data_IF_914974168661
#
_entry.id   IF_914974168661
#
_cell.length_a   1.000
_cell.length_b   1.000
_cell.length_c   1.000
_cell.angle_alpha   90.00
_cell.angle_beta   90.00
_cell.angle_gamma   90.00
#
_symmetry.space_group_name_H-M   'P 1'
#
loop_
_entity.id
_entity.type
_entity.pdbx_description
1 polymer ?
#
# COMPACT_ATOMS: atom_id res chain seq x y z
N UNK A 1 -12.61 -53.42 -18.53
CA UNK A 1 -11.88 -51.95 -19.13
C UNK A 1 -12.64 -51.10 -19.92
N UNK A 2 -13.05 -49.98 -19.45
CA UNK A 2 -14.01 -49.16 -19.70
C UNK A 2 -13.20 -48.49 -21.44
N UNK A 3 -14.50 -48.42 -22.22
CA UNK A 3 -13.94 -48.41 -23.22
C UNK A 3 -13.62 -46.62 -23.29
N UNK A 4 -12.45 -46.75 -24.49
CA UNK A 4 -11.98 -45.11 -25.02
C UNK A 4 -13.41 -44.48 -25.54
N UNK A 5 -13.19 -43.20 -24.14
CA UNK A 5 -13.93 -42.18 -24.44
C UNK A 5 -13.75 -40.84 -25.04
N UNK A 6 -14.25 -40.27 -26.27
CA UNK A 6 -13.96 -39.14 -26.88
C UNK A 6 -14.75 -38.27 -26.11
N UNK A 7 -14.00 -37.25 -25.55
CA UNK A 7 -14.29 -35.25 -24.89
C UNK A 7 -13.61 -34.55 -26.02
N UNK A 8 -15.01 -33.69 -26.16
CA UNK A 8 -15.16 -32.53 -26.68
C UNK A 8 -14.39 -31.55 -26.24
N UNK A 9 -13.12 -30.73 -26.77
CA UNK A 9 -12.65 -29.49 -25.76
C UNK A 9 -13.62 -28.41 -26.68
N UNK A 10 -14.26 -27.42 -26.54
CA UNK A 10 -14.35 -26.32 -26.59
C UNK A 10 -13.55 -25.04 -26.08
N UNK A 11 -12.64 -24.20 -27.30
CA UNK A 11 -11.43 -23.79 -26.92
C UNK A 11 -11.88 -21.95 -27.57
N UNK A 12 -12.30 -20.95 -27.01
CA UNK A 12 -11.50 -20.17 -28.01
C UNK A 12 -10.13 -20.07 -28.77
N UNK A 13 -9.90 -18.94 -29.51
CA UNK A 13 -8.65 -18.36 -29.97
C UNK A 13 -7.57 -18.44 -28.65
N UNK A 14 -8.06 -18.03 -28.07
CA UNK A 14 -6.53 -17.53 -27.09
C UNK A 14 -6.53 -18.44 -26.32
N UNK A 15 -7.44 -19.72 -26.04
CA UNK A 15 -7.27 -20.81 -25.20
C UNK A 15 -6.28 -21.93 -26.33
N UNK A 16 -6.71 -21.70 -27.10
CA UNK A 16 -6.20 -22.81 -27.94
C UNK A 16 -4.51 -22.22 -28.99
N UNK A 17 -4.24 -20.98 -28.99
CA UNK A 17 -2.72 -20.35 -29.31
C UNK A 17 -2.12 -20.61 -27.99
N UNK A 18 -2.64 -20.25 -26.44
CA UNK A 18 -1.88 -20.97 -25.15
C UNK A 18 -1.53 -22.44 -25.50
N UNK A 19 -2.15 -23.42 -25.88
CA UNK A 19 -1.86 -24.73 -26.03
C UNK A 19 -0.87 -24.92 -26.92
N UNK A 20 -1.14 -24.29 -28.25
CA UNK A 20 -0.25 -24.72 -29.29
C UNK A 20 1.07 -23.81 -29.00
N UNK A 21 1.05 -22.85 -28.17
CA UNK A 21 2.43 -22.52 -27.87
C UNK A 21 3.29 -23.40 -26.76
N UNK A 22 2.37 -24.08 -26.14
CA UNK A 22 3.19 -25.46 -25.26
C UNK A 22 3.44 -26.29 -26.47
N UNK A 23 3.14 -26.67 -27.45
CA UNK A 23 2.90 -27.66 -28.68
C UNK A 23 4.52 -27.05 -29.53
N UNK A 24 4.39 -25.86 -29.57
CA UNK A 24 5.10 -25.41 -29.94
C UNK A 24 6.83 -25.11 -29.53
N UNK A 25 6.72 -25.10 -27.90
CA UNK A 25 7.88 -25.50 -27.11
C UNK A 25 8.27 -26.84 -26.84
N UNK A 26 7.70 -27.76 -27.66
CA UNK A 26 8.18 -29.18 -27.21
C UNK A 26 7.48 -29.74 -26.35
N UNK A 27 6.16 -29.20 -25.78
CA UNK A 27 5.76 -29.87 -24.08
C UNK A 27 5.14 -31.01 -24.85
N UNK A 28 4.40 -31.76 -25.87
CA UNK A 28 3.78 -32.37 -26.50
C UNK A 28 4.11 -32.03 -27.88
N UNK A 29 3.86 -33.21 -28.71
CA UNK A 29 4.03 -33.35 -30.37
C UNK A 29 2.41 -33.21 -30.99
N UNK A 30 1.68 -33.15 -30.13
CA UNK A 30 0.14 -32.15 -30.65
C UNK A 30 -0.83 -32.04 -29.09
N UNK A 31 -1.73 -31.44 -29.52
CA UNK A 31 -2.83 -31.45 -28.23
C UNK A 31 -3.57 -33.13 -27.58
N UNK A 32 -3.37 -33.86 -28.17
CA UNK A 32 -4.00 -34.80 -27.55
C UNK A 32 -3.24 -35.66 -26.56
N UNK A 33 -1.54 -35.48 -27.14
CA UNK A 33 -0.47 -35.95 -26.61
C UNK A 33 -0.45 -35.02 -25.29
N UNK A 34 -0.37 -33.27 -25.64
CA UNK A 34 0.18 -32.82 -24.33
C UNK A 34 -1.67 -32.78 -23.52
N UNK A 35 -3.02 -33.04 -23.62
CA UNK A 35 -3.64 -33.80 -22.96
C UNK A 35 -3.15 -34.85 -21.90
N UNK A 36 -2.91 -35.49 -22.64
CA UNK A 36 -2.18 -37.32 -21.68
C UNK A 36 -1.26 -36.94 -20.77
N UNK A 37 -0.06 -35.92 -21.38
CA UNK A 37 0.95 -35.44 -20.20
C UNK A 37 0.65 -34.94 -19.07
N UNK A 38 -0.93 -33.79 -19.48
CA UNK A 38 -0.94 -32.58 -18.24
C UNK A 38 -1.86 -33.83 -17.47
N UNK A 39 -2.66 -34.96 -17.50
CA UNK A 39 -3.25 -35.68 -16.74
C UNK A 39 -2.75 -36.44 -15.88
N UNK A 40 -1.74 -37.04 -16.61
CA UNK A 40 -0.50 -37.68 -15.86
C UNK A 40 0.28 -37.52 -14.87
N UNK A 41 1.00 -35.88 -14.79
CA UNK A 41 1.73 -35.03 -14.05
C UNK A 41 0.61 -34.18 -13.26
N UNK A 42 -0.35 -33.95 -14.09
CA UNK A 42 -1.50 -33.08 -12.45
C UNK A 42 -1.24 -34.48 -11.56
N UNK A 43 -1.93 -35.39 -12.02
CA UNK A 43 -2.51 -36.72 -10.95
C UNK A 43 -1.05 -36.95 -10.09
N UNK A 44 -0.02 -36.89 -10.64
CA UNK A 44 1.75 -37.11 -9.90
C UNK A 44 2.18 -36.16 -9.24
N UNK A 45 1.33 -35.16 -9.02
CA UNK A 45 1.94 -33.37 -8.62
C UNK A 45 3.34 -33.57 -9.18
N UNK A 46 3.58 -33.81 -10.55
CA UNK A 46 5.19 -33.53 -10.93
C UNK A 46 5.31 -32.91 -12.02
N UNK A 47 4.00 -31.70 -12.23
CA UNK A 47 4.54 -30.72 -12.64
C UNK A 47 5.83 -29.70 -12.39
N UNK A 48 6.42 -29.55 -13.43
CA UNK A 48 7.89 -28.75 -12.91
C UNK A 48 7.07 -26.74 -13.71
N UNK A 49 7.71 -26.35 -13.03
CA UNK A 49 7.68 -24.80 -13.48
C UNK A 49 8.61 -24.15 -14.68
N UNK A 50 7.80 -23.90 -15.58
CA UNK A 50 9.01 -23.85 -17.29
C UNK A 50 8.68 -22.09 -16.95
N UNK A 51 8.76 -21.38 -15.73
CA UNK A 51 9.40 -19.91 -15.53
C UNK A 51 10.52 -19.52 -15.54
N UNK A 52 10.73 -19.04 -16.57
CA UNK A 52 12.15 -18.63 -16.35
C UNK A 52 13.03 -18.10 -14.72
N UNK A 53 14.06 -18.35 -14.63
CA UNK A 53 14.82 -17.83 -13.38
C UNK A 53 14.41 -16.33 -13.25
N UNK A 54 14.05 -15.95 -12.13
CA UNK A 54 14.59 -14.74 -12.09
C UNK A 54 15.85 -14.00 -12.52
N UNK A 55 15.90 -12.80 -13.56
CA UNK A 55 17.26 -12.20 -13.43
C UNK A 55 17.74 -11.68 -12.16
N UNK A 56 19.36 -12.17 -12.23
CA UNK A 56 20.27 -11.94 -11.02
C UNK A 56 20.26 -10.49 -10.78
N UNK A 57 20.60 -10.17 -9.23
CA UNK A 57 20.38 -8.77 -9.05
C UNK A 57 21.74 -7.94 -9.38
N UNK A 58 21.47 -6.58 -9.40
CA UNK A 58 22.46 -5.69 -10.33
C UNK A 58 23.66 -5.69 -9.29
N UNK A 59 24.24 -5.70 -9.38
CA UNK A 59 26.34 -5.46 -8.44
C UNK A 59 25.84 -3.97 -8.11
N UNK A 60 25.83 -3.43 -7.14
CA UNK A 60 25.46 -2.20 -6.87
C UNK A 60 26.56 -1.95 -5.86
N UNK A 61 27.85 -2.79 -5.48
CA UNK A 61 28.94 -2.60 -4.50
C UNK A 61 29.95 -1.28 -5.09
N UNK A 62 29.86 -0.92 -5.68
CA UNK A 62 30.73 0.23 -6.64
C UNK A 62 29.81 1.75 -6.44
N UNK A 63 28.49 1.84 -6.83
CA UNK A 63 27.76 2.80 -6.21
C UNK A 63 27.63 3.87 -5.12
N UNK A 64 27.68 4.95 -5.47
CA UNK A 64 26.95 5.99 -4.25
C UNK A 64 25.73 5.68 -4.17
N UNK A 65 25.44 5.29 -2.84
CA UNK A 65 24.41 5.97 -1.69
C UNK A 65 23.87 6.87 -1.17
N UNK A 66 24.62 8.03 -1.40
CA UNK A 66 24.51 9.34 -1.07
C UNK A 66 23.26 10.14 -1.55
N UNK A 67 22.03 10.30 -0.76
CA UNK A 67 21.05 10.89 -1.35
C UNK A 67 21.27 12.71 -0.66
N UNK A 68 20.47 13.35 -1.73
CA UNK A 68 20.79 14.63 -1.40
C UNK A 68 18.97 15.34 -0.80
N UNK A 69 19.10 15.32 0.30
CA UNK A 69 17.82 15.70 0.97
C UNK A 69 17.05 16.81 0.11
N UNK A 70 16.20 17.37 -0.44
CA UNK A 70 15.07 18.67 -0.74
C UNK A 70 14.56 18.95 0.13
N UNK A 71 13.48 18.12 0.56
CA UNK A 71 12.33 18.65 1.63
C UNK A 71 12.39 17.95 2.83
N UNK A 72 12.00 18.62 3.70
CA UNK A 72 11.08 18.38 4.77
C UNK A 72 9.76 18.40 5.62
N UNK A 73 9.29 17.64 5.89
CA UNK A 73 7.68 18.31 6.76
C UNK A 73 7.20 17.38 7.35
N UNK A 74 7.12 17.69 8.70
CA UNK A 74 6.08 17.06 10.13
C UNK A 74 4.41 17.27 9.13
N UNK A 75 3.63 16.06 9.14
CA UNK A 75 2.48 16.04 9.21
C UNK A 75 1.77 15.67 10.57
N UNK A 76 1.35 16.87 10.89
CA UNK A 76 0.66 16.57 12.06
C UNK A 76 -0.47 15.58 12.38
N UNK A 77 -1.14 14.50 13.53
CA UNK A 77 -2.42 14.32 13.65
C UNK A 77 -3.58 15.07 13.17
N UNK A 78 -4.60 13.81 12.15
CA UNK A 78 -5.03 14.44 11.43
C UNK A 78 -4.65 15.22 10.46
N UNK A 79 -3.96 15.29 9.64
CA UNK A 79 -3.54 16.08 8.46
C UNK A 79 -2.68 15.08 7.58
N UNK A 80 -2.89 15.82 6.55
CA UNK A 80 -1.99 14.85 5.00
C UNK A 80 -1.17 16.27 4.21
N UNK A 81 -0.51 16.38 3.64
CA UNK A 81 0.09 16.90 2.08
C UNK A 81 -0.16 16.47 1.16
N UNK A 82 -0.32 17.58 -0.23
CA UNK A 82 0.11 16.77 -1.31
C UNK A 82 1.45 17.69 -1.75
N UNK A 83 2.17 16.17 -2.36
CA UNK A 83 3.52 16.82 -2.75
C UNK A 83 3.87 16.43 -4.22
N UNK A 84 4.79 17.84 -4.98
CA UNK A 84 4.88 16.77 -5.83
C UNK A 84 6.32 16.21 -6.13
N UNK A 85 6.61 15.26 -6.54
CA UNK A 85 7.68 13.80 -6.73
C UNK A 85 8.26 13.56 -7.68
N UNK A 86 9.37 14.13 -8.71
CA UNK A 86 9.62 14.14 -9.45
C UNK A 86 10.47 13.06 -10.01
N UNK A 87 10.42 12.31 -11.26
CA UNK A 87 11.21 11.19 -11.65
C UNK A 87 12.30 11.43 -10.82
N UNK A 88 13.03 10.38 -10.05
CA UNK A 88 14.28 9.69 -9.89
C UNK A 88 14.49 10.58 -8.18
N UNK A 89 13.19 11.34 -7.60
CA UNK A 89 13.29 11.00 -6.39
C UNK A 89 12.84 10.51 -5.69
N UNK A 90 13.09 9.94 -4.03
CA UNK A 90 12.35 9.31 -3.63
C UNK A 90 11.92 9.98 -2.73
N UNK A 91 10.76 9.26 -1.89
CA UNK A 91 9.71 9.95 -0.67
C UNK A 91 9.67 8.91 0.41
N UNK A 92 10.56 9.54 1.72
CA UNK A 92 10.65 9.05 2.88
C UNK A 92 9.52 9.15 3.74
N UNK A 93 8.43 8.40 3.96
CA UNK A 93 7.81 8.37 5.10
C UNK A 93 8.42 7.73 6.30
N UNK A 94 9.10 8.32 7.21
CA UNK A 94 8.81 8.21 8.86
C UNK A 94 8.62 8.43 9.85
N UNK A 95 8.64 7.21 10.53
CA UNK A 95 7.89 7.55 12.15
C UNK A 95 8.86 8.68 12.84
N UNK A 96 8.55 9.37 13.73
CA UNK A 96 8.37 10.71 14.52
C UNK A 96 8.60 10.02 16.08
N UNK A 97 7.58 9.04 16.06
CA UNK A 97 7.25 9.11 17.69
C UNK A 97 7.56 7.18 17.44
N UNK A 98 6.95 6.75 16.49
CA UNK A 98 6.37 5.19 15.77
C UNK A 98 4.95 5.13 16.32
N UNK A 99 4.67 4.00 15.70
CA UNK A 99 3.24 3.32 16.20
C UNK A 99 2.26 3.69 15.60
N UNK A 100 2.23 4.90 14.52
CA UNK A 100 1.36 5.63 13.67
C UNK A 100 1.77 4.92 12.11
N UNK A 101 0.11 4.77 11.31
CA UNK A 101 0.00 4.59 10.42
C UNK A 101 -0.29 5.66 8.99
N UNK A 102 0.03 5.82 8.25
CA UNK A 102 -0.25 6.38 6.87
C UNK A 102 -0.98 5.66 6.08
N UNK A 103 -1.84 6.51 5.45
CA UNK A 103 -2.31 6.63 3.99
C UNK A 103 -1.90 7.01 3.38
N UNK A 104 -1.95 6.49 1.97
CA UNK A 104 -0.84 7.04 0.40
C UNK A 104 -1.82 7.06 -0.60
N UNK A 105 -1.83 7.89 -0.98
CA UNK A 105 -2.34 8.05 -2.64
C UNK A 105 -1.49 8.71 -3.81
N UNK A 106 -1.63 8.27 -4.65
CA UNK A 106 0.26 8.76 -5.64
C UNK A 106 -1.30 9.03 -7.16
N UNK A 107 -0.52 9.93 -8.02
CA UNK A 107 -1.47 10.45 -9.05
C UNK A 107 -0.11 10.72 -10.24
N UNK A 108 0.03 10.45 -11.32
CA UNK A 108 0.72 10.80 -12.18
C UNK A 108 0.34 12.56 -12.43
N UNK A 109 1.81 13.35 -12.43
CA UNK A 109 1.77 15.02 -11.46
C UNK A 109 0.50 15.61 -13.09
N UNK A 110 1.22 14.64 -14.36
CA UNK A 110 0.56 15.29 -15.48
C UNK A 110 -0.20 14.94 -16.05
N UNK A 111 -1.03 14.01 -15.43
CA UNK A 111 -2.56 13.03 -15.84
C UNK A 111 -2.70 12.62 -14.53
N UNK A 112 -3.64 13.19 -13.48
CA UNK A 112 -4.25 12.56 -12.35
C UNK A 112 -5.67 11.46 -12.62
N UNK A 113 -5.97 11.16 -13.67
CA UNK A 113 -6.68 9.85 -14.56
C UNK A 113 -5.81 8.56 -14.74
N UNK A 114 -4.66 9.19 -14.55
CA UNK A 114 -3.15 7.45 -14.16
C UNK A 114 -3.14 7.91 -12.30
N UNK A 115 -3.97 7.12 -12.00
CA UNK A 115 -3.56 7.03 -9.93
C UNK A 115 -3.27 5.69 -9.67
N UNK A 116 -2.66 5.36 -8.66
CA UNK A 116 -1.94 4.34 -8.27
C UNK A 116 -3.12 3.17 -8.14
N UNK A 117 -3.15 2.11 -8.23
CA UNK A 117 -3.88 1.16 -8.01
C UNK A 117 -3.60 -0.27 -7.38
N UNK A 118 -4.01 -0.19 -6.13
CA UNK A 118 -3.94 -0.78 -4.97
C UNK A 118 -3.73 -2.63 -5.60
N UNK A 119 -5.38 -3.06 -6.35
CA UNK A 119 -5.47 -3.66 -6.70
C UNK A 119 -4.65 -4.80 -7.37
N UNK A 120 -3.73 -3.87 -8.51
CA UNK A 120 -3.01 -4.37 -9.03
C UNK A 120 -1.13 -4.53 -8.70
N UNK A 121 -0.90 -4.06 -7.78
CA UNK A 121 -0.11 -4.03 -6.97
C UNK A 121 -0.08 -5.48 -5.79
N UNK A 122 -1.55 -5.57 -5.48
CA UNK A 122 -1.75 -6.93 -4.55
C UNK A 122 -1.66 -8.03 -5.40
N UNK A 123 -2.19 -8.30 -6.70
CA UNK A 123 -1.88 -9.00 -7.74
C UNK A 123 -0.65 -9.48 -8.07
N UNK A 124 0.31 -8.50 -8.13
CA UNK A 124 1.52 -8.77 -8.32
C UNK A 124 2.63 -9.07 -7.29
N UNK A 125 2.57 -8.03 -6.07
CA UNK A 125 3.56 -7.84 -5.18
C UNK A 125 2.41 -9.07 -3.60
N UNK A 126 1.26 -9.23 -3.80
CA UNK A 126 0.82 -9.90 -2.92
C UNK A 126 0.22 -8.71 -1.76
N UNK A 127 -0.06 -9.09 -0.43
CA UNK A 127 -0.85 -8.30 0.42
C UNK A 127 -0.51 -7.10 1.12
N UNK A 128 0.53 -7.59 1.11
CA UNK A 128 1.84 -6.42 2.07
C UNK A 128 3.11 -6.09 1.41
N UNK A 129 2.86 -5.22 -0.07
CA UNK A 129 4.47 -4.84 -0.65
C UNK A 129 5.32 -3.89 0.26
N UNK A 130 6.49 -4.65 -0.08
CA UNK A 130 7.72 -4.23 0.38
C UNK A 130 9.38 -3.93 -0.19
N UNK A 131 9.80 -4.05 -0.23
CA UNK A 131 11.12 -3.74 -0.55
C UNK A 131 11.62 -4.75 -1.68
N UNK A 132 11.88 -4.17 -3.28
CA UNK A 132 11.60 -4.84 -4.46
C UNK A 132 10.70 -4.74 -5.04
N UNK A 133 9.73 -4.46 -4.64
CA UNK A 133 8.08 -4.65 -4.97
C UNK A 133 7.89 -2.79 -5.94
N UNK A 134 6.94 -3.16 -6.84
CA UNK A 134 6.45 -1.79 -7.33
C UNK A 134 5.03 -1.48 -6.82
N UNK A 135 4.66 0.03 -6.97
CA UNK A 135 3.52 0.67 -6.65
C UNK A 135 3.12 0.80 -8.10
N UNK A 136 2.13 0.42 -8.64
CA UNK A 136 1.62 0.31 -10.25
C UNK A 136 0.25 1.45 -10.14
N UNK A 137 0.10 1.76 -11.71
CA UNK A 137 -1.23 2.81 -12.06
C UNK A 137 -1.95 1.65 -12.23
N UNK A 138 -3.20 2.40 -12.38
CA UNK A 138 -4.22 1.24 -12.86
C UNK A 138 -4.34 1.28 -14.50
N UNK A 139 -5.20 0.56 -15.01
CA UNK A 139 -5.83 0.30 -16.30
C UNK A 139 -6.47 1.46 -17.04
N UNK A 140 -5.42 2.10 -18.11
CA UNK A 140 -5.54 1.51 -19.15
C UNK A 140 -3.82 2.05 -19.42
N UNK A 141 -3.47 2.50 -18.32
CA UNK A 141 -1.88 3.15 -18.12
C UNK A 141 -1.01 1.46 -17.60
N UNK A 142 -1.36 1.00 -16.20
CA UNK A 142 -0.35 -0.08 -15.78
C UNK A 142 0.47 0.11 -15.96
N UNK A 143 1.09 1.44 -15.88
CA UNK A 143 2.66 1.45 -15.59
C UNK A 143 3.28 1.48 -13.98
N UNK A 144 4.48 0.78 -13.82
CA UNK A 144 5.18 1.45 -12.41
C UNK A 144 5.41 2.50 -12.42
N UNK A 145 4.85 3.16 -10.95
CA UNK A 145 4.51 4.70 -10.50
C UNK A 145 6.15 4.73 -9.93
N UNK A 146 5.73 3.59 -8.54
CA UNK A 146 7.26 4.14 -7.71
C UNK A 146 7.84 2.44 -7.35
N UNK A 147 8.95 2.30 -6.70
CA UNK A 147 9.72 1.37 -6.57
C UNK A 147 9.93 1.59 -4.74
N UNK A 148 10.13 0.16 -4.18
CA UNK A 148 9.80 0.45 -2.23
C UNK A 148 11.52 -0.15 -2.25
N UNK A 149 12.15 1.32 -2.35
CA UNK A 149 13.37 0.14 -2.21
C UNK A 149 13.87 -0.17 -0.60
N UNK A 150 13.13 1.10 0.41
CA UNK A 150 13.54 0.35 1.51
C UNK A 150 11.91 0.53 2.36
N UNK A 151 12.29 -0.38 3.47
CA UNK A 151 11.07 -0.55 4.22
C UNK A 151 11.83 -1.23 5.59
N UNK A 152 11.70 -0.91 6.82
CA UNK A 152 12.89 -1.35 7.82
C UNK A 152 11.52 -1.99 8.95
N UNK A 153 10.18 -1.56 8.70
CA UNK A 153 9.13 -2.84 9.81
C UNK A 153 8.61 -4.02 8.92
N UNK A 154 8.50 -3.71 7.90
CA UNK A 154 7.63 -5.00 6.68
C UNK A 154 6.22 -4.96 6.94
N UNK A 155 5.52 -3.60 7.24
CA UNK A 155 4.25 -3.79 7.97
C UNK A 155 3.32 -3.10 6.36
N UNK A 156 3.72 -3.12 5.15
CA UNK A 156 2.27 -2.44 4.52
C UNK A 156 1.56 -3.09 4.18
N UNK A 157 0.44 -2.12 3.53
CA UNK A 157 -0.77 -3.17 3.55
C UNK A 157 -1.48 -2.66 1.91
N UNK A 158 -2.16 -3.54 1.79
CA UNK A 158 -2.92 -3.47 -0.07
C UNK A 158 -4.16 -3.91 -0.21
N UNK A 159 -4.60 -4.41 1.14
CA UNK A 159 -6.01 -5.35 1.52
C UNK A 159 -6.89 -4.18 2.07
N UNK A 160 -6.85 -3.47 2.88
CA UNK A 160 -7.82 -2.70 3.59
C UNK A 160 -8.08 -1.36 2.56
N UNK A 161 -9.13 -0.61 2.39
CA UNK A 161 -9.85 0.30 2.45
C UNK A 161 -9.48 1.54 3.43
N UNK A 162 -9.24 2.48 2.51
CA UNK A 162 -8.80 3.62 3.29
C UNK A 162 -10.33 4.00 4.50
N UNK A 163 -9.76 4.76 5.70
CA UNK A 163 -11.22 4.84 6.58
C UNK A 163 -12.20 6.06 6.02
N UNK A 164 -13.30 6.05 6.56
CA UNK A 164 -14.02 7.03 6.46
C UNK A 164 -14.96 7.40 7.30
N UNK A 165 -15.87 8.63 6.71
CA UNK A 165 -16.67 9.08 7.80
C UNK A 165 -18.42 7.86 8.10
N UNK A 166 -18.20 7.35 6.60
CA UNK A 166 -19.46 6.04 6.48
C UNK A 166 -19.08 4.81 7.33
N UNK A 167 -17.76 4.71 7.32
CA UNK A 167 -17.55 3.56 8.38
C UNK A 167 -17.17 3.96 9.81
N UNK A 168 -16.83 4.90 10.48
CA UNK A 168 -16.83 5.58 11.53
C UNK A 168 -18.95 5.43 12.16
N UNK A 169 -19.39 5.69 11.32
CA UNK A 169 -20.82 5.99 12.14
C UNK A 169 -21.23 4.22 11.96
N UNK A 170 -21.53 4.39 10.48
CA UNK A 170 -21.90 2.79 10.52
C UNK A 170 -21.70 1.27 11.03
N UNK A 171 -20.39 1.44 11.57
CA UNK A 171 -19.39 0.35 12.36
C UNK A 171 -18.98 0.59 13.63
N UNK A 172 -18.96 1.98 14.11
CA UNK A 172 -18.68 2.14 15.53
C UNK A 172 -19.59 3.29 16.02
N UNK A 173 -20.71 3.64 15.61
CA UNK A 173 -21.42 4.82 15.71
C UNK A 173 -21.16 6.19 16.40
N UNK A 174 -20.22 6.34 15.76
CA UNK A 174 -19.40 7.94 15.44
C UNK A 174 -19.94 8.99 14.89
N UNK A 175 -20.64 9.87 15.17
CA UNK A 175 -21.04 10.89 14.31
C UNK A 175 -20.31 11.72 13.37
N UNK A 176 -19.11 11.90 14.03
CA UNK A 176 -17.87 12.58 13.68
C UNK A 176 -16.22 11.99 14.79
N UNK A 177 -15.65 11.64 13.43
CA UNK A 177 -14.26 10.88 13.61
C UNK A 177 -13.38 11.45 12.40
N UNK A 178 -12.59 11.45 12.67
CA UNK A 178 -11.11 12.18 11.87
C UNK A 178 -10.86 10.44 11.30
N UNK A 179 -10.78 11.03 9.95
CA UNK A 179 -10.49 9.82 8.76
C UNK A 179 -10.18 10.26 7.52
N UNK A 180 -9.19 9.01 6.69
CA UNK A 180 -8.14 9.39 5.67
C UNK A 180 -8.64 9.44 4.70
N UNK A 181 -10.46 9.57 3.98
CA UNK A 181 -10.89 9.86 3.26
C UNK A 181 -11.01 11.37 3.10
N UNK A 182 -11.38 11.86 4.52
CA UNK A 182 -11.75 13.26 4.14
C UNK A 182 -10.22 14.36 4.62
N UNK A 183 -9.24 13.85 4.94
CA UNK A 183 -7.59 14.34 5.36
C UNK A 183 -6.96 13.93 3.73
N UNK A 184 -7.28 13.57 3.12
CA UNK A 184 -6.72 13.29 1.38
C UNK A 184 -7.66 13.53 0.60
N UNK A 185 -8.84 13.93 0.69
CA UNK A 185 -9.79 15.26 -0.01
C UNK A 185 -9.22 16.57 0.13
N UNK A 186 -8.77 16.95 1.07
CA UNK A 186 -8.58 18.12 1.61
C UNK A 186 -7.20 18.51 1.31
N UNK A 187 -6.12 17.06 1.37
CA UNK A 187 -4.73 17.67 1.35
C UNK A 187 -4.72 17.67 -0.69
N UNK A 188 -5.22 16.96 -1.07
CA UNK A 188 -5.24 16.71 -2.51
C UNK A 188 -6.00 18.24 -3.65
N UNK A 189 -6.38 18.68 -2.35
CA UNK A 189 -7.39 19.88 -2.85
C UNK A 189 -6.69 21.25 -3.49
N UNK A 190 -5.37 21.43 -2.78
CA UNK A 190 -4.28 22.05 -3.00
C UNK A 190 -3.60 22.26 -4.92
N UNK A 191 -4.19 21.16 -5.27
CA UNK A 191 -3.94 20.31 -7.32
C UNK A 191 -5.11 20.55 -7.68
N UNK A 192 -6.07 21.24 -7.04
CA UNK A 192 -7.64 21.00 -7.77
C UNK A 192 -8.25 19.39 -7.68
N UNK A 193 -7.68 18.57 -7.26
CA UNK A 193 -8.61 17.41 -6.79
C UNK A 193 -9.66 17.40 -6.26
N UNK A 194 -10.79 16.78 -6.33
CA UNK A 194 -11.83 16.69 -5.61
C UNK A 194 -11.73 15.09 -4.80
N UNK A 195 -13.16 15.00 -3.91
CA UNK A 195 -12.98 13.88 -3.14
C UNK A 195 -13.18 12.41 -3.69
N UNK A 196 -13.77 12.97 -5.15
CA UNK A 196 -14.31 11.82 -6.22
C UNK A 196 -12.54 11.23 -6.62
N UNK A 197 -11.92 12.06 -6.61
CA UNK A 197 -10.18 11.34 -7.42
C UNK A 197 -9.97 10.52 -6.14
N UNK A 198 -10.33 10.69 -4.90
CA UNK A 198 -9.30 9.92 -3.83
C UNK A 198 -9.58 8.33 -3.78
N UNK A 199 -8.64 7.47 -3.83
CA UNK A 199 -8.87 5.94 -3.84
C UNK A 199 -8.12 5.22 -3.14
N UNK A 200 -7.84 3.86 -3.32
CA UNK A 200 -7.73 3.18 -2.62
C UNK A 200 -6.19 3.42 -2.03
N UNK A 201 -6.00 3.38 -1.04
CA UNK A 201 -4.71 3.97 -0.03
C UNK A 201 -3.48 2.42 -0.06
N UNK A 202 -2.51 2.55 -0.51
CA UNK A 202 -1.25 1.92 0.04
C UNK A 202 -1.32 2.71 1.68
N UNK A 203 -1.54 1.47 2.47
CA UNK A 203 -1.13 2.09 4.14
C UNK A 203 -0.02 1.65 4.73
N UNK A 204 0.69 2.69 4.57
CA UNK A 204 2.13 2.52 5.20
C UNK A 204 1.92 2.06 6.81
N UNK A 205 2.91 1.03 7.28
CA UNK A 205 3.15 0.90 8.62
C UNK A 205 2.00 0.11 8.96
N UNK A 206 0.67 -0.47 8.50
CA UNK A 206 -0.53 -0.88 8.81
C UNK A 206 -0.20 -2.60 9.01
N UNK A 207 -0.22 -3.37 10.17
CA UNK A 207 0.46 -4.43 10.64
C UNK A 207 -0.84 -4.79 10.13
N UNK A 208 -0.51 -6.30 9.10
CA UNK A 208 -2.45 -6.51 8.53
C UNK A 208 -1.76 -8.16 8.36
N UNK A 209 -2.90 -8.97 9.05
CA UNK A 209 -2.30 -10.52 8.48
C UNK A 209 -4.02 -10.99 7.92
N UNK A 210 -4.03 -12.30 7.22
CA UNK A 210 -4.89 -13.34 6.95
C UNK A 210 -4.80 -13.97 7.91
N UNK A 211 -6.26 -13.88 9.11
CA UNK A 211 -6.61 -15.24 9.97
C UNK A 211 -8.06 -15.76 9.45
N UNK A 212 -7.99 -16.78 9.03
CA UNK A 212 -8.78 -17.76 8.65
C UNK A 212 -9.30 -16.85 7.19
N UNK A 213 -10.94 -16.89 6.93
CA UNK A 213 -11.73 -16.42 5.96
C UNK A 213 -11.18 -14.71 6.21
N UNK A 214 -11.04 -13.96 7.11
CA UNK A 214 -10.57 -12.78 6.84
C UNK A 214 -9.61 -11.74 7.45
N UNK A 215 -9.00 -10.99 6.59
CA UNK A 215 -8.21 -9.92 7.42
C UNK A 215 -8.50 -9.69 8.94
N UNK A 216 -7.18 -9.67 9.40
CA UNK A 216 -7.29 -8.23 10.30
C UNK A 216 -6.03 -7.35 11.19
N UNK A 217 -6.47 -6.48 11.31
CA UNK A 217 -5.30 -5.54 12.26
C UNK A 217 -4.53 -6.17 13.46
N UNK A 218 -3.41 -6.48 13.42
CA UNK A 218 -2.55 -6.01 14.25
C UNK A 218 -1.99 -4.89 14.74
N UNK A 219 -1.47 -5.15 16.44
CA UNK A 219 -0.61 -4.19 16.61
C UNK A 219 0.40 -4.15 15.96
N UNK A 220 0.68 -2.72 16.02
CA UNK A 220 1.74 -2.14 15.00
C UNK A 220 3.28 -2.24 16.02
N UNK A 221 4.41 -2.42 15.43
CA UNK A 221 5.80 -2.42 16.29
C UNK A 221 6.59 -1.50 15.58
N UNK A 222 6.76 -0.31 15.13
CA UNK A 222 7.80 0.77 14.15
C UNK A 222 7.71 1.59 15.35
N UNK A 223 9.14 1.79 15.08
CA UNK A 223 9.49 3.09 16.49
C UNK A 223 9.95 4.16 15.65
N UNK A 224 10.48 5.52 16.69
CA UNK A 224 10.86 6.45 15.88
C UNK A 224 12.33 6.09 15.18
N UNK A 225 12.32 6.42 13.67
CA UNK A 225 13.33 6.60 12.82
C UNK A 225 12.72 5.48 11.56
N UNK A 226 12.03 4.32 11.80
CA UNK A 226 11.10 3.81 11.13
C UNK A 226 10.64 4.07 9.71
N UNK A 227 11.29 3.90 8.67
CA UNK A 227 10.90 4.55 7.20
C UNK A 227 10.35 3.61 6.25
N UNK A 228 10.20 3.92 5.24
CA UNK A 228 9.57 3.28 3.97
C UNK A 228 10.29 4.61 3.32
N UNK A 229 11.09 4.11 2.33
CA UNK A 229 11.38 4.89 0.97
C UNK A 229 11.09 3.78 -0.11
N UNK A 230 10.42 5.31 -1.16
CA UNK A 230 9.86 4.93 -2.88
C UNK A 230 10.25 6.13 -3.54
N UNK A 231 10.96 5.46 -4.34
CA UNK A 231 11.51 6.07 -5.77
C UNK A 231 10.55 6.21 -6.49
N UNK A 232 10.38 7.45 -7.39
CA UNK A 232 9.28 8.00 -8.18
C UNK A 232 9.35 7.68 -9.35
N UNK A 233 9.28 7.04 -10.03
CA UNK A 233 9.80 6.15 -11.69
C UNK A 233 8.94 7.45 -12.35
N UNK A 234 8.33 7.94 -12.38
CA UNK A 234 7.87 9.47 -13.27
C UNK A 234 7.33 10.36 -12.59
N UNK A 235 7.09 11.15 -12.78
CA UNK A 235 6.76 12.56 -12.02
C UNK A 235 5.08 12.53 -11.54
N UNK A 236 5.19 12.63 -10.06
CA UNK A 236 4.38 12.13 -9.45
C UNK A 236 3.51 13.15 -8.51
N UNK A 237 2.36 13.44 -8.30
CA UNK A 237 1.53 13.95 -6.98
C UNK A 237 1.77 12.95 -6.22
N UNK A 238 2.28 13.22 -4.81
CA UNK A 238 2.30 12.12 -3.83
C UNK A 238 1.25 13.11 -3.34
N UNK A 239 0.69 12.05 -1.96
CA UNK A 239 -0.31 12.70 -1.42
C UNK A 239 -0.45 11.56 -0.25
N UNK A 240 1.21 11.97 0.72
CA UNK A 240 0.79 11.09 2.48
C UNK A 240 -0.59 11.96 3.21
N UNK A 241 -0.64 11.40 4.23
CA UNK A 241 -1.63 11.60 5.58
C UNK A 241 -1.74 10.80 6.69
N UNK A 242 -1.02 11.43 7.92
CA UNK A 242 -1.55 10.85 8.91
C UNK A 242 -3.07 9.91 9.30
N UNK A 243 -2.99 8.60 9.66
CA UNK A 243 -4.19 8.11 9.63
C UNK A 243 -5.05 8.65 10.57
N UNK A 244 -6.28 8.63 10.89
CA UNK A 244 -6.97 8.88 11.92
C UNK A 244 -7.43 7.78 12.70
N UNK A 245 -6.95 6.86 12.58
CA UNK A 245 -7.80 5.80 13.55
C UNK A 245 -7.10 5.47 14.92
N UNK A 246 -7.86 5.71 15.94
CA UNK A 246 -7.16 5.83 17.41
C UNK A 246 -8.32 5.22 18.04
N UNK A 247 -9.13 4.31 17.34
CA UNK A 247 -10.17 3.62 18.15
C UNK A 247 -9.93 2.17 18.06
N UNK A 248 -9.07 1.98 17.01
CA UNK A 248 -8.58 0.04 16.74
C UNK A 248 -6.87 0.19 17.02
N UNK A 249 -6.64 -1.06 16.68
CA UNK A 249 -5.07 -1.39 16.91
C UNK A 249 -4.32 -0.99 15.46
N UNK A 250 -4.63 -0.23 14.15
CA UNK A 250 -3.93 0.54 13.85
C UNK A 250 -2.86 1.39 13.71
N UNK A 251 -3.09 2.24 14.71
CA UNK A 251 -2.18 3.82 15.34
C UNK A 251 -2.13 2.96 16.95
N UNK A 252 -1.70 1.61 17.10
CA UNK A 252 -2.13 1.54 18.54
C UNK A 252 -2.55 2.19 19.67
N UNK A 253 -4.08 2.83 18.48
CA UNK A 253 -5.15 3.47 20.03
C UNK A 253 -4.50 5.01 20.33
N UNK A 254 -3.66 5.73 19.20
CA UNK A 254 -3.30 7.15 19.65
C UNK A 254 -2.05 7.63 18.07
N UNK A 255 -2.85 8.42 17.96
CA UNK A 255 -2.21 9.63 16.89
C UNK A 255 -1.00 10.68 16.62
N UNK A 256 -0.14 9.77 15.91
CA UNK A 256 1.08 10.67 16.17
C UNK A 256 1.93 11.19 15.00
N UNK A 257 2.51 12.19 15.16
CA UNK A 257 3.06 12.45 13.76
C UNK A 257 3.94 11.67 13.48
N UNK A 258 4.09 12.19 11.54
CA UNK A 258 4.81 11.56 10.57
C UNK A 258 5.88 12.67 10.11
N UNK A 259 6.95 12.27 9.69
CA UNK A 259 7.76 13.24 8.97
C UNK A 259 7.77 12.54 7.58
N UNK A 260 7.82 12.98 6.11
CA UNK A 260 7.77 13.13 5.02
C UNK A 260 8.84 13.88 4.46
N UNK A 261 9.86 13.35 3.94
CA UNK A 261 11.27 13.61 3.11
C UNK A 261 11.20 12.99 1.70
N UNK A 262 11.77 14.42 1.06
CA UNK A 262 12.10 14.19 -0.27
C UNK A 262 13.55 14.49 -0.38
N UNK A 263 14.07 13.53 -1.41
CA UNK A 263 15.52 12.98 -1.84
C UNK A 263 15.84 13.18 -3.26
N UNK A 264 16.88 13.85 -3.86
CA UNK A 264 17.54 13.33 -4.83
C UNK A 264 18.26 11.90 -4.47
N UNK A 265 16.88 10.80 -5.67
CA UNK A 265 17.79 9.36 -5.87
C UNK A 265 19.00 9.16 -5.70
N UNK A 266 19.90 8.47 -4.95
CA UNK A 266 21.34 8.14 -5.17
C UNK A 266 21.58 7.25 -6.45
N UNK A 267 22.83 7.34 -6.96
CA UNK A 267 22.98 6.39 -8.26
C UNK A 267 22.48 4.63 -7.57
N UNK A 268 23.11 4.22 -6.77
CA UNK A 268 22.41 3.28 -5.88
C UNK A 268 20.83 2.80 -5.85
N UNK A 269 20.25 3.61 -6.14
CA UNK A 269 18.27 3.88 -5.55
C UNK A 269 18.47 3.61 -7.46
N UNK A 270 18.64 4.58 -7.82
CA UNK A 270 18.63 4.03 -9.55
C UNK A 270 18.50 3.04 -10.15
N UNK A 271 20.08 2.59 -10.15
CA UNK A 271 20.51 1.20 -10.35
C UNK A 271 19.66 0.24 -9.67
N UNK A 272 18.82 0.23 -8.34
CA UNK A 272 18.48 -1.24 -7.92
C UNK A 272 16.87 -1.30 -8.69
N UNK A 273 16.45 -0.29 -9.29
CA UNK A 273 15.06 -0.87 -10.08
C UNK A 273 15.33 -1.86 -11.45
N UNK A 274 14.59 -2.57 -11.56
CA UNK A 274 14.42 -3.97 -12.39
C UNK A 274 14.39 -2.76 -13.45
N UNK A 275 14.77 -3.70 -14.55
CA UNK A 275 14.10 -3.31 -16.12
C UNK A 275 12.88 -3.85 -16.65
N UNK A 276 12.22 -2.59 -16.18
CA UNK A 276 10.32 -2.81 -16.52
C UNK A 276 10.29 -3.09 -17.93
N UNK A 277 9.37 -4.09 -18.28
CA UNK A 277 8.94 -4.95 -19.41
C UNK A 277 8.04 -3.61 -20.09
N UNK A 278 8.52 -3.77 -21.72
CA UNK A 278 7.79 -2.90 -22.55
C UNK A 278 7.23 -3.92 -23.32
N UNK A 279 5.69 -3.53 -22.98
CA UNK A 279 4.87 -5.13 -23.49
C UNK A 279 4.26 -4.47 -24.93
N UNK A 280 4.20 -5.12 -26.05
CA UNK A 280 3.63 -4.50 -27.66
C UNK A 280 2.38 -4.84 -27.30
N UNK A 281 1.53 -5.69 -26.51
CA UNK A 281 0.20 -5.18 -26.33
C UNK A 281 -0.18 -4.76 -25.18
N UNK A 282 0.29 -3.51 -24.22
CA UNK A 282 0.16 -2.61 -23.18
C UNK A 282 -0.55 -1.40 -24.20
N UNK A 283 -1.74 -1.69 -23.91
CA UNK A 283 -2.90 -0.62 -24.91
C UNK A 283 -2.25 1.10 -24.38
N UNK A 284 -2.45 1.97 -25.33
CA UNK A 284 -2.37 3.66 -24.65
C UNK A 284 -3.92 3.98 -24.83
N UNK A 285 -4.34 5.26 -24.16
CA UNK A 285 -5.64 5.45 -24.62
C UNK A 285 -5.42 5.63 -25.98
N UNK A 286 -4.53 6.26 -27.18
CA UNK A 286 -4.66 6.63 -28.17
C UNK A 286 -5.03 4.91 -29.36
N UNK A 287 -5.05 4.03 -28.52
CA UNK A 287 -5.49 2.81 -29.04
C UNK A 287 -7.00 2.24 -28.73
N UNK A 288 -7.35 2.81 -27.83
CA UNK A 288 -8.70 2.73 -27.90
C UNK A 288 -10.12 3.85 -28.56
N UNK A 289 -11.04 3.33 -29.19
CA UNK A 289 -12.06 3.66 -29.54
C UNK A 289 -12.87 5.12 -29.06
N UNK A 290 -12.11 5.55 -27.75
CA UNK A 290 -12.80 7.12 -27.58
C UNK A 290 -11.02 7.10 -27.00
N UNK A 291 -10.33 7.75 -27.32
CA UNK A 291 -8.81 8.11 -27.40
C UNK A 291 -8.60 9.54 -26.15
N UNK A 292 -9.71 10.02 -25.86
CA UNK A 292 -9.75 11.25 -25.24
C UNK A 292 -10.49 11.08 -24.12
N UNK A 293 -9.04 11.72 -23.19
CA UNK A 293 -9.20 11.43 -21.79
C UNK A 293 -9.47 12.47 -21.11
N UNK A 294 -11.12 12.90 -20.23
CA UNK A 294 -11.20 13.74 -20.07
C UNK A 294 -10.05 14.47 -18.39
N UNK A 295 -9.19 14.55 -18.44
CA UNK A 295 -8.09 15.17 -17.77
C UNK A 295 -8.27 16.74 -17.36
N UNK A 296 -9.52 17.29 -17.42
CA UNK A 296 -10.07 18.90 -17.58
C UNK A 296 -9.07 19.94 -16.47
N UNK A 297 -8.48 19.39 -15.41
CA UNK A 297 -7.39 19.26 -14.34
C UNK A 297 -6.43 19.59 -14.16
N UNK A 298 -5.64 20.15 -14.90
CA UNK A 298 -4.01 20.04 -14.85
C UNK A 298 -4.08 20.06 -13.05
N UNK A 299 -2.79 19.22 -12.73
CA UNK A 299 -2.57 19.02 -11.20
C UNK A 299 -1.40 20.43 -11.16
N UNK A 300 -1.86 21.98 -10.58
CA UNK A 300 -1.14 22.70 -10.53
C UNK A 300 -1.33 22.88 -8.92
N UNK A 301 -0.16 23.75 -8.51
CA UNK A 301 -0.24 24.31 -7.13
C UNK A 301 -0.75 24.91 -6.91
N UNK A 302 -1.84 25.74 -6.15
CA UNK A 302 -2.87 26.98 -5.76
C UNK A 302 -1.46 27.18 -4.67
N UNK A 303 -1.69 28.82 -4.84
CA UNK A 303 -0.40 29.30 -4.13
C UNK A 303 -1.29 29.72 -2.94
N UNK A 304 -2.58 29.94 -3.23
CA UNK A 304 -3.27 30.48 -1.82
C UNK A 304 -4.42 29.69 -1.14
N UNK A 305 -3.78 28.31 -1.19
CA UNK A 305 -4.33 26.67 -0.63
C UNK A 305 -4.30 26.90 1.27
N UNK A 306 -5.41 27.55 1.20
CA UNK A 306 -4.75 27.19 3.18
C UNK A 306 -5.54 25.92 3.46
N UNK A 307 -4.95 24.71 4.24
CA UNK A 307 -5.13 23.66 5.20
C UNK A 307 -6.87 23.99 6.09
N UNK A 308 -7.97 23.19 5.50
CA UNK A 308 -9.03 23.09 6.52
C UNK A 308 -9.21 21.78 6.50
N UNK A 309 -8.65 20.85 7.48
CA UNK A 309 -8.57 19.43 8.10
C UNK A 309 -9.90 19.53 8.72
N UNK A 310 -11.06 18.64 8.19
CA UNK A 310 -11.95 18.16 9.49
C UNK A 310 -11.11 17.61 10.72
N UNK A 311 -11.97 18.12 11.89
CA UNK A 311 -11.37 18.07 13.19
C UNK A 311 -10.27 18.25 13.60
N UNK A 312 -9.20 19.33 12.50
CA UNK A 312 -7.95 19.69 13.27
C UNK A 312 -7.70 21.19 13.52
N UNK A 313 -6.81 21.79 14.17
CA UNK A 313 -5.74 20.23 15.10
C UNK A 313 -6.63 20.02 16.05
N UNK A 314 -6.10 18.40 16.39
CA UNK A 314 -7.14 17.75 17.48
C UNK A 314 -6.78 18.28 18.76
N UNK A 315 -7.44 18.27 19.24
CA UNK A 315 -7.81 18.43 20.84
C UNK A 315 -7.33 17.39 22.01
N UNK A 316 -6.55 17.39 22.91
CA UNK A 316 -6.36 16.26 23.51
C UNK A 316 -6.40 17.22 24.78
N UNK A 317 -7.28 16.27 25.99
CA UNK A 317 -7.91 16.42 27.68
C UNK A 317 -7.12 15.14 28.22
N UNK A 318 -6.48 16.00 29.56
CA UNK A 318 -6.27 14.78 30.35
C UNK A 318 -7.09 14.12 31.17
N UNK A 319 -7.28 12.96 31.65
CA UNK A 319 -7.79 12.59 32.44
C UNK A 319 -7.26 11.67 33.75
N UNK A 320 -7.78 11.93 34.73
CA UNK A 320 -6.94 11.31 35.92
C UNK A 320 -7.59 9.74 35.93
N UNK A 321 -6.97 8.58 36.25
CA UNK A 321 -7.48 7.31 36.37
C UNK A 321 -6.82 6.68 37.57
N UNK A 322 -7.47 6.46 38.63
CA UNK A 322 -6.63 6.00 40.19
C UNK A 322 -6.79 4.07 39.80
N UNK A 323 -5.28 3.38 40.13
CA UNK A 323 -5.31 2.45 39.87
C UNK A 323 -4.66 2.33 41.33
N UNK A 324 -5.20 1.11 41.92
CA UNK A 324 -4.34 0.39 43.29
C UNK A 324 -2.89 -0.75 42.61
N UNK A 325 -2.25 -0.63 43.40
CA UNK A 325 -0.86 -1.79 43.26
C UNK A 325 -1.09 -2.82 42.66
N UNK A 326 -2.53 -3.65 42.91
CA UNK A 326 -2.36 -4.88 42.29
C UNK A 326 -3.36 -4.94 40.62
N UNK A 327 -4.15 -3.43 40.69
CA UNK A 327 -4.20 -2.99 39.13
C UNK A 327 -3.28 -2.72 38.28
N UNK A 328 -2.31 -1.96 39.15
CA UNK A 328 -0.87 -1.96 38.05
C UNK A 328 0.08 -3.11 37.56
N UNK A 329 -0.15 -3.70 38.91
CA UNK A 329 0.52 -5.45 39.01
C UNK A 329 -0.10 -6.02 36.95
N UNK A 330 -1.35 -5.86 37.91
CA UNK A 330 -2.45 -6.35 36.32
C UNK A 330 -1.93 -5.52 35.11
N UNK A 331 -1.76 -4.26 35.21
CA UNK A 331 -1.45 -3.70 33.89
C UNK A 331 -0.33 -4.12 33.04
N UNK A 332 0.90 -4.24 33.98
CA UNK A 332 2.06 -4.80 33.54
C UNK A 332 2.39 -5.82 33.26
N UNK A 333 1.46 -6.88 33.70
CA UNK A 333 1.32 -8.93 33.26
C UNK A 333 0.53 -8.55 31.56
N UNK A 334 0.29 -7.63 31.33
CA UNK A 334 -0.37 -7.79 29.46
C UNK A 334 0.89 -7.69 28.99
N UNK A 335 2.05 -7.54 29.39
CA UNK A 335 3.43 -7.52 28.87
C UNK A 335 3.69 -5.90 27.52
N UNK A 336 2.92 -5.24 27.73
CA UNK A 336 2.84 -4.21 26.76
C UNK A 336 4.25 -3.35 26.57
N UNK A 337 5.26 -3.51 27.66
CA UNK A 337 6.64 -2.59 27.80
C UNK A 337 7.42 -2.36 26.20
N UNK A 338 7.50 -3.94 25.04
CA UNK A 338 7.79 -3.52 23.76
C UNK A 338 7.36 -2.74 23.25
N UNK A 339 6.01 -1.95 23.44
CA UNK A 339 5.02 -0.58 22.21
C UNK A 339 5.67 0.84 23.24
N UNK A 340 5.25 0.31 24.42
CA UNK A 340 4.91 1.96 25.29
C UNK A 340 6.72 1.89 26.36
N UNK A 341 7.41 1.05 26.23
CA UNK A 341 8.36 0.87 27.17
C UNK A 341 7.55 1.44 28.67
N UNK A 342 8.11 2.63 29.54
CA UNK A 342 7.81 2.84 30.82
C UNK A 342 6.49 3.81 30.58
N UNK A 343 5.80 3.98 29.61
CA UNK A 343 4.59 4.95 29.64
C UNK A 343 3.56 3.91 30.36
N UNK A 344 3.03 3.96 31.53
CA UNK A 344 1.92 2.83 31.71
C UNK A 344 0.42 3.31 31.46
N UNK A 345 0.49 4.94 31.42
CA UNK A 345 -0.99 5.56 30.69
C UNK A 345 -1.00 4.98 29.65
N UNK A 346 0.06 5.09 28.73
CA UNK A 346 -0.30 4.78 27.09
C UNK A 346 -0.38 2.69 26.98
N UNK A 347 0.01 2.29 28.06
CA UNK A 347 -0.22 0.70 28.37
C UNK A 347 -2.10 0.50 28.71
N UNK A 348 -2.37 1.86 29.97
CA UNK A 348 -3.80 1.83 30.38
C UNK A 348 -4.54 1.77 29.06
N UNK A 349 -4.26 2.86 28.01
CA UNK A 349 -4.98 3.20 26.80
C UNK A 349 -5.30 2.34 25.94
N UNK A 350 -3.95 1.22 25.67
CA UNK A 350 -4.37 -0.16 25.19
C UNK A 350 -5.19 -0.86 25.35
N UNK A 351 -4.91 -0.75 26.83
CA UNK A 351 -6.02 -2.05 27.34
C UNK A 351 -6.85 -1.62 27.12
N UNK A 352 -7.49 -0.59 27.24
CA UNK A 352 -8.81 0.14 27.83
C UNK A 352 -9.62 -0.28 26.00
N UNK A 353 -9.13 0.40 25.19
CA UNK A 353 -9.49 0.10 23.92
C UNK A 353 -9.10 -0.92 23.01
N UNK A 354 -8.17 -1.89 23.85
CA UNK A 354 -8.57 -3.68 23.30
C UNK A 354 -9.80 -4.06 23.91
N UNK A 355 -9.94 -4.06 25.37
CA UNK A 355 -11.17 -4.29 26.06
C UNK A 355 -12.77 -3.89 25.19
N UNK A 356 -12.43 -2.47 24.88
CA UNK A 356 -13.87 -2.10 24.36
C UNK A 356 -13.98 -2.94 22.67
N UNK A 357 -12.86 -2.97 21.98
CA UNK A 357 -12.95 -3.66 20.24
C UNK A 357 -13.71 -4.78 21.00
N UNK A 358 -12.59 -5.47 21.62
CA UNK A 358 -13.38 -7.30 22.07
C UNK A 358 -14.63 -6.95 22.73
N UNK A 359 -15.19 -6.28 23.20
CA UNK A 359 -16.83 -6.14 23.70
C UNK A 359 -17.52 -6.13 22.88
N UNK A 360 -17.30 -5.35 21.73
CA UNK A 360 -18.39 -4.78 21.00
C UNK A 360 -18.52 -4.72 19.63
N UNK A 361 -17.10 -5.21 19.05
CA UNK A 361 -16.70 -5.89 17.68
C UNK A 361 -16.22 -7.08 17.60
N UNK A 362 -15.86 -7.72 18.76
CA UNK A 362 -15.98 -9.13 18.58
C UNK A 362 -16.91 -10.26 18.99
#
# INVERSE_FOLDING_TARGET
>A
MSSPQSLTLRLNPQQLDLLQRCIANGDAADLQSLAQRAIREMKNNSVTSAKPAAPAKPDLSGLSDQRQLLATRILEPGTGKALELMKGQVLRIEQVEGGQCADFNCFNLHDYKEFMHVGRTRTLHGFNPGPGDFLWSAPPRERAMMFILADTVRANDVMFPRCSANLYESVYGFHKHTNCHDIQSEAQREYGLTPDDVHDSFNLFMNTVIAGERGRIERQTSKAGDHVDMLALMDLLAVPNVCGADIMRTSNFSLKPLKAEIYAASERDLASVPALADWSTQRKPADFRQPTIKADRPLKRDTDYVPQFTNAPLVSQDYVVELSAQEIDTLESFGLHPYYGTDRAAALRDVMYSWWEKRYMD
#
